data_IF_757327920577
#
_entry.id   IF_757327920577
#
_cell.length_a   1.000
_cell.length_b   1.000
_cell.length_c   1.000
_cell.angle_alpha   90.00
_cell.angle_beta   90.00
_cell.angle_gamma   90.00
#
_symmetry.space_group_name_H-M   'P 1'
#
loop_
_entity.id
_entity.type
_entity.pdbx_description
1 polymer ?
#
# COMPACT_ATOMS: atom_id res chain seq x y z
N UNK A 1 3.19 -8.34 -14.24
CA UNK A 1 3.94 -7.20 -12.85
C UNK A 1 2.54 -6.75 -12.33
N UNK A 2 3.13 -6.53 -11.03
CA UNK A 2 1.83 -6.08 -9.68
C UNK A 2 3.30 -5.15 -8.96
N UNK A 3 2.57 -3.81 -8.51
CA UNK A 3 2.60 -2.92 -7.36
C UNK A 3 2.17 -2.74 -6.40
N UNK A 4 2.79 -2.45 -4.89
CA UNK A 4 2.11 -2.47 -3.91
C UNK A 4 1.67 -1.41 -4.02
N UNK A 5 0.26 -0.80 -3.21
CA UNK A 5 0.12 0.48 -3.23
C UNK A 5 -0.85 0.63 -2.07
N UNK A 6 0.23 1.66 -1.14
CA UNK A 6 -0.04 1.89 0.24
C UNK A 6 -1.38 3.23 0.22
N UNK A 7 -1.67 3.24 2.00
CA UNK A 7 -2.83 4.06 2.38
C UNK A 7 -2.77 5.43 1.57
N UNK A 8 -1.60 6.27 1.90
CA UNK A 8 -0.91 7.16 2.01
C UNK A 8 -1.61 7.88 0.45
N UNK A 9 -0.71 7.03 -1.20
CA UNK A 9 -1.46 7.16 -2.17
C UNK A 9 -2.60 7.32 -2.23
N UNK A 10 -3.49 6.21 -2.02
CA UNK A 10 -4.77 5.87 -2.27
C UNK A 10 -5.27 7.28 -1.48
N UNK A 11 -5.41 7.67 -0.95
CA UNK A 11 -5.72 8.91 -0.09
C UNK A 11 -5.69 10.64 -0.80
N UNK A 12 -4.16 10.30 -1.50
CA UNK A 12 -3.99 11.36 -2.13
C UNK A 12 -4.17 11.38 -3.76
N UNK A 13 -4.33 10.31 -3.75
CA UNK A 13 -5.05 10.36 -4.93
C UNK A 13 -6.63 10.45 -5.58
N UNK A 14 -7.14 10.10 -4.56
CA UNK A 14 -8.95 10.86 -4.55
C UNK A 14 -8.86 12.00 -3.57
N UNK A 15 -8.08 12.42 -2.96
CA UNK A 15 -8.46 13.67 -2.42
C UNK A 15 -7.27 14.97 -3.32
N UNK A 16 -8.28 15.72 -3.98
CA UNK A 16 -8.03 16.47 -4.79
C UNK A 16 -6.92 17.54 -4.14
N UNK A 17 -7.21 17.97 -3.04
CA UNK A 17 -6.54 19.01 -2.45
C UNK A 17 -5.73 18.33 -1.41
N UNK A 18 -4.97 17.20 -1.75
CA UNK A 18 -3.91 16.63 -1.14
C UNK A 18 -3.27 16.95 -1.38
N UNK A 19 -1.50 17.61 -0.43
CA UNK A 19 -0.46 18.26 -0.84
C UNK A 19 0.60 17.49 -1.75
N UNK A 20 0.11 15.83 -1.74
CA UNK A 20 0.71 14.67 -2.57
C UNK A 20 0.13 14.62 -3.85
N UNK A 21 -0.98 14.67 -4.48
CA UNK A 21 -2.80 14.55 -4.83
C UNK A 21 -1.39 15.04 -6.18
N UNK A 22 -1.00 15.78 -7.07
CA UNK A 22 -0.12 15.84 -7.80
C UNK A 22 1.03 14.99 -7.99
N UNK A 23 1.78 14.89 -6.83
CA UNK A 23 2.92 13.90 -7.33
C UNK A 23 2.41 12.71 -7.83
N UNK A 24 1.63 12.11 -6.89
CA UNK A 24 0.46 10.62 -6.72
C UNK A 24 0.18 10.31 -8.34
N UNK A 25 -1.04 11.62 -8.65
CA UNK A 25 -1.70 11.43 -10.09
C UNK A 25 0.05 11.47 -11.03
N UNK A 26 0.80 11.82 -11.07
CA UNK A 26 1.88 12.23 -11.78
C UNK A 26 2.45 10.45 -12.36
N UNK A 27 3.13 9.90 -10.74
CA UNK A 27 3.38 8.25 -10.60
C UNK A 27 2.44 7.76 -11.48
N UNK A 28 1.38 7.98 -10.88
CA UNK A 28 -0.05 6.91 -11.55
C UNK A 28 0.10 6.98 -13.21
N UNK A 29 -0.13 7.62 -13.87
CA UNK A 29 0.34 8.13 -15.23
C UNK A 29 1.28 7.25 -15.42
N UNK A 30 2.47 6.85 -15.27
CA UNK A 30 4.21 6.06 -15.41
C UNK A 30 3.40 4.34 -14.94
N UNK A 31 2.50 4.12 -14.37
CA UNK A 31 2.05 2.80 -13.78
C UNK A 31 1.71 1.81 -15.04
N UNK A 32 2.08 1.46 -15.19
CA UNK A 32 1.24 0.25 -16.81
C UNK A 32 1.16 -1.55 -16.17
N UNK A 33 1.38 -1.59 -14.94
CA UNK A 33 0.87 -2.77 -13.81
C UNK A 33 -0.09 -3.17 -13.07
N UNK A 34 -0.90 -3.89 -12.64
CA UNK A 34 -1.98 -3.80 -11.93
C UNK A 34 -1.85 -3.15 -10.41
N UNK A 35 -2.26 -2.30 -9.55
CA UNK A 35 -2.51 -1.86 -8.51
C UNK A 35 -2.94 -2.73 -7.53
N UNK A 36 -1.75 -2.95 -6.49
CA UNK A 36 -2.34 -4.17 -5.40
C UNK A 36 -2.04 -3.57 -4.16
N UNK A 37 -3.04 -3.88 -2.70
CA UNK A 37 -3.13 -3.63 -1.49
C UNK A 37 -3.60 -4.83 -0.66
N UNK A 38 -3.67 -4.26 0.61
CA UNK A 38 -4.18 -5.56 1.27
C UNK A 38 -5.63 -4.62 2.13
N UNK A 39 -5.99 -5.66 3.22
CA UNK A 39 -7.18 -4.99 3.59
C UNK A 39 -6.78 -3.53 4.84
N UNK A 40 -5.20 -3.93 5.26
CA UNK A 40 -5.26 -2.80 6.39
C UNK A 40 -4.54 -1.54 5.50
N UNK A 41 -4.32 -1.39 4.78
CA UNK A 41 -3.96 -0.28 4.52
C UNK A 41 -5.38 0.25 3.12
N UNK A 42 -6.39 -0.59 2.90
CA UNK A 42 -7.41 -0.31 2.14
C UNK A 42 -8.06 0.57 3.68
N UNK A 43 -8.18 -0.06 4.76
CA UNK A 43 -8.87 0.01 5.99
C UNK A 43 -8.61 1.43 6.11
N UNK A 44 -6.86 1.99 6.41
CA UNK A 44 -6.80 3.28 6.82
C UNK A 44 -7.13 4.15 5.59
N UNK A 45 -6.75 3.88 4.33
CA UNK A 45 -7.65 4.86 3.32
C UNK A 45 -9.06 5.36 3.38
N UNK A 46 -9.36 4.27 4.02
CA UNK A 46 -11.14 4.37 3.99
C UNK A 46 -11.52 4.94 5.17
N UNK A 47 -10.62 4.70 6.33
CA UNK A 47 -10.95 5.54 7.58
C UNK A 47 -10.46 7.23 7.45
N UNK A 48 -9.30 7.49 6.27
CA UNK A 48 -8.98 9.05 6.47
C UNK A 48 -9.60 10.05 4.88
N UNK A 49 -10.20 9.11 4.47
CA UNK A 49 -11.40 9.50 3.49
C UNK A 49 -12.63 9.82 4.11
N UNK A 50 -12.74 9.69 5.14
CA UNK A 50 -14.26 9.59 5.55
C UNK A 50 -14.72 11.07 5.70
N UNK A 51 -14.01 12.04 5.73
CA UNK A 51 -14.30 13.56 5.12
C UNK A 51 -15.26 13.29 3.99
N UNK A 52 -15.38 12.59 2.73
CA UNK A 52 -16.24 12.42 1.78
C UNK A 52 -16.69 11.61 1.41
N UNK A 53 -18.08 10.98 1.56
CA UNK A 53 -18.59 9.90 0.90
C UNK A 53 -18.40 9.66 -0.59
N UNK A 54 -18.35 10.43 -1.11
CA UNK A 54 -17.65 10.26 -3.02
C UNK A 54 -16.31 9.50 -3.11
N UNK A 55 -15.38 9.70 -2.01
CA UNK A 55 -13.80 9.42 -1.96
C UNK A 55 -13.75 8.29 -1.64
N UNK A 56 -14.40 7.71 -0.91
CA UNK A 56 -14.93 6.38 -0.17
C UNK A 56 -15.66 5.30 -1.20
N UNK A 57 -16.80 6.01 -1.52
CA UNK A 57 -17.27 5.28 -2.99
C UNK A 57 -16.30 4.95 -4.11
N UNK A 58 -15.57 6.18 -4.68
CA UNK A 58 -14.63 6.06 -5.66
C UNK A 58 -13.71 5.08 -5.35
N UNK A 59 -12.83 4.73 -4.12
CA UNK A 59 -11.91 4.29 -3.34
C UNK A 59 -12.23 3.02 -3.73
N UNK A 60 -14.12 2.49 -3.29
CA UNK A 60 -14.92 0.80 -3.10
C UNK A 60 -15.12 0.75 -4.80
N UNK A 61 -15.38 1.90 -5.19
CA UNK A 61 -15.86 1.73 -7.30
C UNK A 61 -14.12 1.04 -7.80
N UNK A 62 -12.92 1.78 -7.14
CA UNK A 62 -11.46 1.24 -7.75
C UNK A 62 -11.06 -0.31 -7.50
N UNK A 63 -11.74 -0.88 -6.71
CA UNK A 63 -12.04 -1.87 -6.43
C UNK A 63 -12.71 -3.26 -7.19
N UNK A 64 -14.05 -2.76 -6.85
CA UNK A 64 -14.88 -3.16 -7.93
C UNK A 64 -14.82 -3.40 -9.35
N UNK A 65 -13.58 -2.76 -10.09
CA UNK A 65 -13.88 -2.14 -11.26
C UNK A 65 -12.17 -3.03 -11.64
N UNK A 66 -11.71 -3.56 -10.63
CA UNK A 66 -10.44 -4.08 -10.66
C UNK A 66 -8.89 -3.07 -10.59
N UNK A 67 -9.29 -1.88 -11.16
CA UNK A 67 -8.55 -1.08 -10.75
C UNK A 67 -7.38 -0.94 -9.74
N UNK A 68 -7.91 -1.69 -8.66
CA UNK A 68 -7.33 -2.02 -6.98
C UNK A 68 -7.62 -3.38 -6.78
N UNK A 69 -6.42 -4.10 -6.53
CA UNK A 69 -6.64 -5.43 -6.27
C UNK A 69 -6.39 -5.84 -4.67
N UNK A 70 -7.21 -6.20 -4.04
CA UNK A 70 -6.80 -6.45 -2.38
C UNK A 70 -6.42 -8.03 -2.60
N UNK A 71 -5.35 -7.92 -2.12
CA UNK A 71 -4.24 -9.93 -1.94
C UNK A 71 -4.99 -10.06 -0.84
N UNK A 72 -5.20 -10.92 -0.51
CA UNK A 72 -5.54 -11.72 0.85
C UNK A 72 -4.37 -12.00 1.37
N UNK A 73 -5.17 -11.52 2.72
CA UNK A 73 -3.85 -12.42 4.33
C UNK A 73 -4.89 -13.19 4.99
N UNK A 74 -4.46 -13.79 5.56
CA UNK A 74 -5.11 -14.92 6.11
C UNK A 74 -4.61 -15.88 7.41
N UNK A 75 -4.97 -16.02 8.44
CA UNK A 75 -4.64 -16.94 9.40
C UNK A 75 -2.59 -17.34 9.59
N UNK A 76 -2.44 -17.85 8.11
CA UNK A 76 -1.50 -18.44 7.87
C UNK A 76 -0.25 -17.64 7.48
N UNK A 77 -0.69 -16.19 7.01
CA UNK A 77 0.38 -15.15 7.59
C UNK A 77 0.60 -14.57 8.54
N UNK A 78 0.08 -14.61 9.65
CA UNK A 78 0.61 -14.64 11.05
C UNK A 78 1.48 -14.38 11.81
N UNK A 79 2.18 -15.75 11.13
CA UNK A 79 3.26 -15.94 12.18
C UNK A 79 4.51 -14.78 11.15
N UNK A 80 4.57 -14.85 10.05
CA UNK A 80 5.09 -14.05 9.35
C UNK A 80 5.14 -12.59 9.49
N UNK A 81 4.00 -11.98 9.56
CA UNK A 81 3.43 -10.48 9.93
C UNK A 81 4.20 -10.04 11.36
N UNK A 82 3.79 -11.20 12.45
CA UNK A 82 4.64 -10.80 13.51
C UNK A 82 6.10 -10.83 14.17
N UNK A 83 6.79 -11.77 12.71
CA UNK A 83 8.14 -11.53 12.89
C UNK A 83 8.76 -10.53 12.33
N UNK A 84 7.73 -10.03 11.40
CA UNK A 84 8.36 -8.57 10.93
C UNK A 84 8.15 -7.37 11.52
N UNK A 85 7.04 -7.58 12.29
CA UNK A 85 6.74 -6.07 13.21
C UNK A 85 8.26 -6.54 14.31
N UNK A 86 8.30 -7.50 14.70
CA UNK A 86 9.22 -7.55 15.86
C UNK A 86 10.82 -7.24 15.10
N UNK A 87 11.01 -7.10 13.64
CA UNK A 87 12.21 -6.99 13.00
C UNK A 87 12.39 -6.02 13.00
N UNK A 88 11.62 -5.27 12.64
CA UNK A 88 11.12 -3.89 12.47
C UNK A 88 11.14 -2.87 14.21
N UNK A 89 10.95 -3.09 14.94
CA UNK A 89 10.22 -2.69 16.10
C UNK A 89 11.23 -1.38 16.26
N UNK A 90 12.38 -0.94 16.13
CA UNK A 90 13.34 0.40 16.14
C UNK A 90 12.63 1.26 14.66
N UNK A 91 11.79 0.89 13.94
CA UNK A 91 11.34 1.74 13.34
C UNK A 91 9.64 1.26 12.79
N UNK A 92 8.73 1.81 14.54
CA UNK A 92 7.59 0.81 14.30
C UNK A 92 6.83 0.50 13.51
N UNK A 93 7.30 -0.75 12.93
CA UNK A 93 6.11 -1.05 11.74
C UNK A 93 5.27 -1.56 12.09
N UNK A 94 3.76 -1.11 11.59
CA UNK A 94 2.44 -1.08 11.87
C UNK A 94 2.18 -2.60 11.03
N UNK A 95 0.42 -2.53 11.19
CA UNK A 95 0.12 -3.72 10.71
C UNK A 95 -0.29 -3.34 8.86
N UNK A 96 -0.34 -2.63 8.37
CA UNK A 96 -0.74 -2.16 7.15
C UNK A 96 0.82 -2.11 6.17
N UNK A 97 1.61 -2.31 7.31
CA UNK A 97 2.85 -1.37 6.19
C UNK A 97 3.48 -3.49 6.62
N UNK A 98 3.53 -4.08 7.14
CA UNK A 98 3.76 -5.71 7.69
C UNK A 98 2.62 -6.37 6.61
N UNK A 99 1.29 -6.23 6.34
CA UNK A 99 1.06 -7.03 5.88
C UNK A 99 1.16 -6.87 3.98
N UNK A 100 1.50 -5.47 3.86
CA UNK A 100 2.37 -5.30 2.91
C UNK A 100 3.33 -6.09 2.28
N UNK A 101 3.99 -6.05 3.20
CA UNK A 101 5.66 -6.35 2.98
C UNK A 101 5.52 -8.15 2.77
N UNK A 102 4.37 -8.66 3.81
CA UNK A 102 4.22 -10.16 3.40
C UNK A 102 3.30 -10.60 2.62
N UNK A 103 2.71 -9.56 1.67
CA UNK A 103 2.25 -9.96 -0.03
C UNK A 103 3.36 -9.95 -0.49
N UNK A 104 4.30 -8.92 -0.52
CA UNK A 104 5.98 -8.93 -1.41
C UNK A 104 6.37 -10.28 -1.87
N UNK A 105 6.82 -10.60 0.07
CA UNK A 105 7.58 -11.73 -0.09
C UNK A 105 6.51 -13.40 -0.68
N UNK A 106 5.07 -13.04 -0.32
CA UNK A 106 4.65 -14.36 -1.10
C UNK A 106 4.46 -14.74 -2.23
N UNK A 107 4.68 -13.14 -3.20
CA UNK A 107 4.04 -12.74 -4.54
C UNK A 107 5.33 -12.22 -5.17
N UNK A 108 6.16 -12.33 -4.69
CA UNK A 108 7.34 -11.73 -5.37
C UNK A 108 7.60 -10.05 -5.95
N UNK A 109 6.97 -9.32 -5.05
CA UNK A 109 6.13 -8.19 -5.86
C UNK A 109 7.18 -7.36 -5.04
N UNK A 110 8.43 -6.46 -5.55
CA UNK A 110 9.23 -5.34 -5.86
C UNK A 110 9.14 -4.13 -5.82
N UNK A 111 8.04 -4.10 -6.33
CA UNK A 111 7.62 -2.28 -6.35
C UNK A 111 6.55 -2.12 -5.67
N UNK A 112 6.45 -0.78 -4.75
CA UNK A 112 5.34 -0.35 -4.05
C UNK A 112 5.42 1.05 -4.16
N UNK A 113 4.10 1.78 -4.01
CA UNK A 113 3.57 2.99 -4.50
C UNK A 113 3.47 3.37 -3.28
N UNK A 114 3.89 4.39 -2.10
CA UNK A 114 3.94 4.67 -1.11
C UNK A 114 4.94 6.02 -1.06
N UNK A 115 4.32 7.11 0.14
CA UNK A 115 4.51 8.38 0.36
C UNK A 115 5.53 8.16 1.49
N UNK A 116 5.32 6.84 2.20
CA UNK A 116 6.62 6.52 3.60
C UNK A 116 7.44 5.98 2.94
N UNK A 117 8.40 6.72 2.28
CA UNK A 117 9.76 6.38 1.60
C UNK A 117 10.90 6.32 2.50
N UNK A 118 10.28 6.38 3.92
CA UNK A 118 11.34 6.25 5.05
C UNK A 118 11.44 4.83 5.64
N UNK A 119 10.61 4.24 5.89
CA UNK A 119 10.18 2.94 6.14
C UNK A 119 10.31 2.24 5.43
N UNK A 120 9.71 2.48 4.34
CA UNK A 120 9.82 1.15 2.69
C UNK A 120 11.95 1.09 2.14
N UNK A 121 12.29 2.33 2.30
CA UNK A 121 13.52 1.89 2.05
C UNK A 121 14.49 1.46 3.49
N UNK A 122 13.76 1.07 4.22
CA UNK A 122 14.59 -0.17 5.60
C UNK A 122 14.14 -1.37 5.04
N UNK A 123 12.72 -1.64 4.55
CA UNK A 123 11.83 -2.84 4.26
C UNK A 123 12.46 -3.35 3.50
N UNK A 124 12.60 -5.07 3.75
CA UNK A 124 13.21 -5.83 2.36
C UNK A 124 12.29 -6.60 2.60
N UNK A 125 12.70 -7.49 1.04
CA UNK A 125 11.76 -8.75 0.80
C UNK A 125 12.79 -10.21 0.46
N UNK A 126 12.51 -10.05 0.83
CA UNK A 126 14.15 -10.93 1.15
C UNK A 126 15.24 -10.39 1.94
N UNK A 127 16.36 -10.38 0.29
CA UNK A 127 17.58 -9.76 0.52
C UNK A 127 17.45 -8.42 -0.42
N UNK A 128 16.10 -8.29 -1.10
CA UNK A 128 15.86 -7.06 -2.35
C UNK A 128 15.31 -5.92 -0.95
N UNK A 129 15.86 -4.80 -2.01
CA UNK A 129 14.99 -3.50 -1.29
C UNK A 129 13.96 -3.38 -2.40
N UNK A 130 12.70 -2.61 -1.87
CA UNK A 130 11.81 -2.20 -2.97
C UNK A 130 12.09 -1.14 -3.49
N UNK A 131 11.88 -0.88 -4.80
CA UNK A 131 11.47 -0.18 -5.87
C UNK A 131 10.45 0.99 -5.45
N UNK A 132 10.80 2.28 -5.00
CA UNK A 132 9.44 3.16 -4.19
C UNK A 132 9.19 4.08 -5.12
N UNK A 133 7.84 4.48 -5.48
CA UNK A 133 7.24 5.25 -5.95
C UNK A 133 6.12 6.29 -5.30
N UNK A 134 5.93 7.50 -5.46
CA UNK A 134 6.47 8.20 -6.42
C UNK A 134 7.82 8.77 -5.69
#
# INVERSE_FOLDING_TARGET
MMILIDAGPLVALLHRDDQDHARCVAALRKVRTVLTTTWPPLTEAMYLLSFSGQAQDALLEMVERGALRVLPIDESDIPRVRVLIQKYQDLPMDLADATLVRVAEREGIQEVFTLDRRNFTTYRVGRRAFTIIP
#
